data_IF_860855417952
#
_entry.id   IF_860855417952
#
_cell.length_a   1.000
_cell.length_b   1.000
_cell.length_c   1.000
_cell.angle_alpha   90.00
_cell.angle_beta   90.00
_cell.angle_gamma   90.00
#
_symmetry.space_group_name_H-M   'P 1'
#
loop_
_entity.id
_entity.type
_entity.pdbx_description
1 polymer ?
#
# COMPACT_ATOMS: atom_id res chain seq x y z
N UNK A 1 32.09 -62.03 2.31
CA UNK A 1 31.83 -60.85 1.93
C UNK A 1 31.14 -60.05 2.60
N UNK A 2 29.51 -60.65 2.63
CA UNK A 2 28.53 -59.57 3.34
C UNK A 2 28.83 -58.99 4.34
N UNK A 3 29.86 -59.06 5.21
CA UNK A 3 30.18 -58.26 6.60
C UNK A 3 31.20 -57.26 6.67
N UNK A 4 32.19 -57.23 5.54
CA UNK A 4 32.93 -56.43 5.15
C UNK A 4 32.47 -55.26 4.98
N UNK A 5 31.34 -55.25 4.28
CA UNK A 5 30.59 -53.87 3.58
C UNK A 5 30.07 -53.13 4.71
N UNK A 6 29.16 -54.08 6.00
CA UNK A 6 28.57 -53.42 6.93
C UNK A 6 29.56 -52.61 7.87
N UNK A 7 30.92 -53.43 8.11
CA UNK A 7 32.28 -52.57 8.56
C UNK A 7 32.64 -51.10 7.81
N UNK A 8 32.96 -51.39 6.60
CA UNK A 8 33.26 -50.01 5.81
C UNK A 8 32.29 -49.11 5.99
N UNK A 9 30.14 -49.12 5.78
CA UNK A 9 29.60 -48.24 6.03
C UNK A 9 29.59 -48.20 7.30
N UNK A 10 30.00 -48.86 8.42
CA UNK A 10 29.72 -47.96 10.01
C UNK A 10 31.13 -47.13 9.78
N UNK A 11 31.85 -47.27 9.05
CA UNK A 11 33.71 -46.61 9.25
C UNK A 11 33.12 -44.87 8.98
N UNK A 12 32.69 -44.95 7.34
CA UNK A 12 32.44 -44.25 6.92
C UNK A 12 31.76 -43.02 7.64
N UNK A 13 30.59 -43.35 8.94
CA UNK A 13 29.65 -42.37 8.94
C UNK A 13 30.13 -41.45 9.77
N UNK A 14 30.67 -41.68 10.66
CA UNK A 14 32.15 -40.30 11.65
C UNK A 14 32.57 -39.15 10.14
N UNK A 15 32.91 -39.98 9.27
CA UNK A 15 33.40 -38.50 8.40
C UNK A 15 32.32 -37.53 8.00
N UNK A 16 31.02 -37.75 7.74
CA UNK A 16 30.15 -36.86 7.34
C UNK A 16 29.38 -35.95 8.51
N UNK A 17 30.32 -36.28 9.74
CA UNK A 17 29.62 -35.12 10.51
C UNK A 17 31.03 -34.07 11.36
N UNK A 18 31.81 -34.26 10.10
CA UNK A 18 32.94 -32.77 10.51
C UNK A 18 32.76 -31.62 9.48
N UNK A 19 31.55 -31.51 8.77
CA UNK A 19 31.15 -30.47 7.76
C UNK A 19 30.23 -29.52 8.87
N UNK A 20 31.01 -28.46 9.68
CA UNK A 20 30.49 -27.14 10.23
C UNK A 20 29.94 -26.75 9.30
N UNK A 21 28.47 -27.08 8.98
CA UNK A 21 28.00 -26.38 7.80
C UNK A 21 27.31 -25.36 8.62
N UNK A 22 28.04 -24.03 8.97
CA UNK A 22 26.96 -22.76 9.65
C UNK A 22 26.48 -22.46 8.46
N UNK A 23 25.19 -23.08 9.09
CA UNK A 23 23.95 -22.82 8.64
C UNK A 23 23.29 -21.53 9.41
N UNK A 24 24.06 -20.54 8.22
CA UNK A 24 23.07 -19.29 9.39
C UNK A 24 21.47 -19.44 9.36
N UNK A 25 20.90 -19.65 10.13
CA UNK A 25 19.57 -19.97 9.97
C UNK A 25 19.08 -18.42 10.43
N UNK A 26 19.47 -17.15 9.46
CA UNK A 26 18.85 -15.61 10.15
C UNK A 26 17.16 -15.79 10.15
N UNK A 27 16.58 -16.98 10.27
CA UNK A 27 15.17 -17.23 10.01
C UNK A 27 14.17 -16.20 10.88
N UNK A 28 14.91 -15.05 11.82
CA UNK A 28 14.23 -14.38 13.11
C UNK A 28 15.35 -13.31 12.99
N UNK A 29 15.82 -12.59 12.11
CA UNK A 29 16.50 -11.46 11.53
C UNK A 29 15.29 -10.12 11.86
N UNK A 30 15.31 -9.57 12.42
CA UNK A 30 14.32 -8.38 12.70
C UNK A 30 15.01 -7.32 10.94
N UNK A 31 14.06 -6.70 10.00
CA UNK A 31 14.44 -6.33 9.16
C UNK A 31 15.65 -4.89 9.02
N UNK A 32 16.66 -4.99 8.43
CA UNK A 32 17.22 -4.28 8.46
C UNK A 32 17.18 -2.84 8.56
N UNK A 33 17.96 -1.93 9.01
CA UNK A 33 17.62 -0.45 8.55
C UNK A 33 17.40 0.02 6.92
N UNK A 34 17.06 0.63 6.61
CA UNK A 34 16.44 1.12 5.26
C UNK A 34 17.74 2.08 5.30
N UNK A 35 18.59 2.00 4.08
CA UNK A 35 19.48 2.25 3.60
C UNK A 35 19.04 3.01 1.95
N UNK A 36 19.53 3.89 1.52
CA UNK A 36 19.41 5.03 0.60
C UNK A 36 20.37 4.71 -1.01
N UNK A 37 19.69 4.52 -1.80
CA UNK A 37 20.12 3.88 -3.03
C UNK A 37 19.98 5.46 -4.27
N UNK A 38 20.90 5.67 -4.52
CA UNK A 38 20.39 6.47 -6.13
C UNK A 38 20.29 5.71 -7.06
N UNK A 39 19.14 6.40 -7.74
CA UNK A 39 18.49 5.03 -8.99
C UNK A 39 19.17 6.11 -10.56
N UNK A 40 19.00 7.11 -10.10
CA UNK A 40 19.54 7.95 -11.26
C UNK A 40 19.77 9.74 -10.77
N UNK A 41 20.14 10.16 -12.18
CA UNK A 41 20.66 11.33 -11.83
C UNK A 41 22.20 11.67 -10.52
N UNK A 42 22.71 12.65 -10.46
CA UNK A 42 23.92 13.24 -9.77
C UNK A 42 23.27 14.57 -9.16
N UNK A 43 23.35 14.70 -8.28
CA UNK A 43 23.58 16.01 -7.32
C UNK A 43 23.46 16.10 -6.16
N UNK A 44 23.56 17.12 -4.90
CA UNK A 44 23.37 17.66 -3.56
C UNK A 44 21.81 16.95 -3.13
N UNK A 45 21.03 18.24 -3.94
CA UNK A 45 19.65 17.74 -3.89
C UNK A 45 18.40 16.51 -4.26
N UNK A 46 17.95 15.93 -3.47
CA UNK A 46 17.53 14.49 -4.00
C UNK A 46 16.28 14.65 -3.83
N UNK A 47 15.35 14.13 -4.49
CA UNK A 47 13.84 13.69 -5.06
C UNK A 47 13.77 12.39 -4.56
N UNK A 48 13.57 12.07 -3.34
CA UNK A 48 12.79 10.67 -2.91
C UNK A 48 11.64 10.14 -3.72
N UNK A 49 11.99 8.90 -4.08
CA UNK A 49 10.94 8.49 -4.73
C UNK A 49 10.41 7.04 -3.51
N UNK A 50 9.17 6.98 -3.55
CA UNK A 50 8.26 6.38 -2.05
C UNK A 50 7.27 5.02 -2.92
N UNK A 51 7.35 4.23 -3.13
CA UNK A 51 6.08 3.18 -3.69
C UNK A 51 5.11 3.14 -2.46
N UNK A 52 4.25 3.20 -3.13
CA UNK A 52 2.74 2.10 -2.24
C UNK A 52 2.19 1.47 -3.64
N UNK A 53 2.51 0.27 -3.06
CA UNK A 53 2.37 -0.81 -4.25
C UNK A 53 1.14 -1.93 -3.65
N UNK A 54 0.41 -2.78 -4.16
CA UNK A 54 -0.35 -3.38 -3.93
C UNK A 54 -1.45 -3.27 -2.65
N UNK A 55 -1.74 -3.83 -2.11
CA UNK A 55 -3.27 -3.38 -0.64
C UNK A 55 -2.64 -3.01 -0.07
N UNK A 56 -3.10 -1.87 0.52
CA UNK A 56 -3.38 -1.07 1.43
C UNK A 56 -3.71 -1.90 2.75
N UNK A 57 -2.64 -1.75 3.59
CA UNK A 57 -3.65 -2.47 4.48
C UNK A 57 -2.01 -2.27 5.81
N UNK A 58 -2.52 -2.61 7.13
CA UNK A 58 -1.30 -2.38 8.26
C UNK A 58 -1.40 -4.37 8.51
N UNK A 59 -1.23 -5.27 7.76
CA UNK A 59 -1.22 -6.33 7.97
C UNK A 59 -0.07 -6.98 7.86
N UNK A 60 1.19 -7.50 8.40
CA UNK A 60 2.44 -7.83 8.48
C UNK A 60 1.91 -9.13 7.34
N UNK A 61 2.63 -8.94 6.26
CA UNK A 61 2.80 -10.03 5.18
C UNK A 61 3.91 -11.25 5.70
N UNK A 62 2.97 -12.20 6.06
CA UNK A 62 3.90 -14.00 6.27
C UNK A 62 4.09 -14.93 5.39
N UNK A 63 5.14 -14.17 4.15
CA UNK A 63 5.28 -15.45 3.21
C UNK A 63 5.50 -16.66 3.71
N UNK A 64 5.55 -17.83 3.59
CA UNK A 64 5.40 -19.04 3.87
C UNK A 64 6.48 -19.37 4.78
N UNK A 65 5.96 -18.79 6.16
CA UNK A 65 6.58 -19.78 7.66
C UNK A 65 8.04 -18.83 8.23
N UNK A 66 8.70 -17.92 7.81
CA UNK A 66 9.86 -17.51 8.06
C UNK A 66 10.34 -16.66 8.02
N UNK A 67 10.08 -15.30 7.60
CA UNK A 67 10.61 -14.06 7.78
C UNK A 67 8.65 -13.40 8.09
N UNK A 68 9.07 -12.54 8.97
CA UNK A 68 7.61 -11.16 9.33
C UNK A 68 8.52 -10.11 8.39
N UNK A 69 7.51 -9.80 7.57
CA UNK A 69 7.98 -8.58 6.64
C UNK A 69 7.20 -7.29 7.52
N UNK A 70 7.69 -5.98 7.51
CA UNK A 70 6.86 -5.00 8.07
C UNK A 70 5.94 -4.51 6.85
N UNK A 71 4.53 -3.78 7.39
CA UNK A 71 3.45 -3.76 7.31
C UNK A 71 3.70 -2.39 6.44
N UNK A 72 2.80 -2.38 4.69
CA UNK A 72 3.13 -1.15 4.09
C UNK A 72 3.44 0.34 4.80
N UNK A 73 2.11 0.05 5.83
CA UNK A 73 2.54 1.48 6.69
C UNK A 73 3.44 1.67 7.50
N UNK A 74 3.94 0.68 8.15
CA UNK A 74 4.95 1.12 8.75
C UNK A 74 6.17 1.02 8.00
N UNK A 75 6.43 0.48 6.77
CA UNK A 75 7.22 1.13 5.84
C UNK A 75 7.54 2.70 5.41
N UNK A 76 6.48 2.83 5.38
CA UNK A 76 5.84 4.28 4.65
C UNK A 76 6.36 4.82 6.11
N UNK A 77 5.99 4.81 7.31
CA UNK A 77 6.36 5.84 7.88
C UNK A 77 7.52 5.71 8.44
N UNK A 78 8.37 4.73 8.77
CA UNK A 78 9.45 4.64 8.94
C UNK A 78 10.36 5.50 7.41
N UNK A 79 10.33 5.26 6.43
CA UNK A 79 10.60 5.62 5.10
C UNK A 79 10.69 7.64 5.56
N UNK A 80 9.25 8.01 5.73
CA UNK A 80 8.83 9.58 6.04
C UNK A 80 10.08 10.00 6.96
N UNK A 81 9.88 9.40 8.62
CA UNK A 81 10.61 9.71 9.19
C UNK A 81 12.22 10.01 8.76
N UNK A 82 12.63 8.70 8.18
CA UNK A 82 13.66 8.80 7.67
C UNK A 82 13.96 9.95 6.61
N UNK A 83 13.42 10.17 6.04
CA UNK A 83 13.37 11.51 4.67
C UNK A 83 13.48 12.65 5.84
N UNK A 84 12.69 12.87 6.39
CA UNK A 84 12.69 14.41 7.27
C UNK A 84 13.64 14.52 7.92
N UNK A 85 14.71 13.98 8.33
CA UNK A 85 15.94 13.87 8.91
C UNK A 85 16.94 14.14 8.12
N UNK A 86 16.63 13.90 6.59
CA UNK A 86 17.62 14.32 5.52
C UNK A 86 17.30 15.93 5.13
N UNK A 87 18.16 16.85 4.94
CA UNK A 87 17.56 18.27 4.72
C UNK A 87 17.87 17.94 3.39
N UNK A 88 18.63 17.25 2.76
CA UNK A 88 19.25 16.98 0.96
C UNK A 88 17.61 16.70 0.09
N UNK A 89 16.59 16.25 0.77
CA UNK A 89 15.75 15.64 0.20
C UNK A 89 14.26 17.08 -0.02
N UNK A 90 14.53 17.34 -1.15
CA UNK A 90 14.05 18.95 -1.86
C UNK A 90 12.63 18.31 -2.41
N UNK A 91 12.87 17.15 -2.96
CA UNK A 91 10.82 16.76 -3.23
C UNK A 91 10.78 15.34 -3.07
N UNK A 92 9.66 14.93 -3.09
CA UNK A 92 8.98 13.83 -2.99
C UNK A 92 8.29 13.28 -4.17
N UNK A 93 8.18 12.10 -4.83
CA UNK A 93 7.47 11.22 -5.84
C UNK A 93 6.89 10.10 -4.76
N UNK A 94 5.78 9.79 -4.85
CA UNK A 94 5.22 9.01 -4.61
C UNK A 94 4.25 8.48 -5.48
N UNK A 95 5.03 7.09 -5.95
CA UNK A 95 4.42 6.07 -6.83
C UNK A 95 3.67 4.92 -6.57
N UNK A 96 2.40 4.86 -7.11
CA UNK A 96 1.40 4.67 -6.80
C UNK A 96 0.75 3.22 -7.43
N UNK A 97 0.98 2.41 -7.37
CA UNK A 97 0.46 1.45 -7.99
C UNK A 97 -0.62 0.42 -7.03
N UNK A 98 -1.77 0.98 -6.21
CA UNK A 98 -2.57 -0.23 -5.68
C UNK A 98 -4.15 0.31 -6.21
N UNK A 99 -4.99 -0.64 -6.23
CA UNK A 99 -6.20 -0.80 -6.00
C UNK A 99 -6.82 -0.26 -4.99
N UNK A 100 -6.48 0.06 -3.73
CA UNK A 100 -6.55 0.44 -2.52
C UNK A 100 -6.44 -0.36 -1.56
N UNK A 101 -7.38 -0.61 -0.38
CA UNK A 101 -6.92 -1.23 0.45
C UNK A 101 -8.04 -0.93 1.44
N UNK A 102 -7.72 -0.97 2.77
CA UNK A 102 -8.71 -0.88 4.10
C UNK A 102 -8.74 0.53 4.61
N UNK A 103 -9.85 1.37 5.02
CA UNK A 103 -10.14 2.71 5.12
C UNK A 103 -9.06 3.14 6.14
N UNK A 104 -8.73 2.43 7.19
CA UNK A 104 -8.20 2.82 8.01
C UNK A 104 -6.56 3.05 7.56
N UNK A 105 -6.04 2.24 6.45
CA UNK A 105 -4.13 2.28 6.33
C UNK A 105 -4.50 3.15 5.31
N UNK A 106 -5.48 3.37 4.55
CA UNK A 106 -5.26 4.53 3.39
C UNK A 106 -5.37 6.18 4.41
N UNK A 107 -5.91 6.07 5.03
CA UNK A 107 -6.55 7.31 5.77
C UNK A 107 -5.05 7.62 6.72
N UNK A 108 -4.25 6.19 7.10
CA UNK A 108 -2.63 6.78 7.97
C UNK A 108 -1.74 7.19 6.86
N UNK A 109 -1.75 6.42 5.34
CA UNK A 109 -0.94 6.74 4.58
C UNK A 109 -0.80 8.05 4.03
N UNK A 110 -2.19 8.47 3.80
CA UNK A 110 -2.76 10.34 3.70
C UNK A 110 -2.17 11.26 4.40
N UNK A 111 -2.46 10.82 6.28
CA UNK A 111 -2.36 11.69 7.15
C UNK A 111 -0.85 11.15 7.39
N UNK A 112 -0.04 10.32 7.08
CA UNK A 112 1.22 10.77 7.46
C UNK A 112 2.24 11.56 6.43
N UNK A 113 1.47 11.42 5.05
CA UNK A 113 2.49 12.53 4.04
C UNK A 113 1.79 13.81 4.14
N UNK A 114 0.96 14.18 4.64
CA UNK A 114 0.06 15.58 4.88
C UNK A 114 0.99 16.37 6.14
N UNK A 115 1.81 15.20 7.31
CA UNK A 115 2.25 15.55 8.59
C UNK A 115 3.60 15.76 7.91
N UNK A 116 4.25 15.15 7.07
CA UNK A 116 5.90 15.29 6.40
C UNK A 116 5.66 16.32 5.82
N UNK A 117 4.71 16.82 4.94
CA UNK A 117 4.44 18.46 3.76
C UNK A 117 4.88 19.12 4.93
N UNK A 118 3.78 18.70 6.03
CA UNK A 118 3.55 20.64 6.91
C UNK A 118 5.40 20.50 7.94
N UNK A 119 5.60 19.13 8.24
CA UNK A 119 6.95 19.63 8.97
C UNK A 119 8.09 19.97 8.20
N UNK A 120 7.96 19.56 7.12
CA UNK A 120 9.27 19.91 6.23
C UNK A 120 8.85 20.43 5.08
N UNK A 121 7.97 20.72 4.47
CA UNK A 121 7.42 22.03 3.45
C UNK A 121 8.19 21.17 2.12
N UNK A 122 8.73 19.96 2.29
CA UNK A 122 8.94 19.14 0.78
C UNK A 122 7.74 18.80 -0.10
N UNK A 123 7.67 19.87 -1.71
CA UNK A 123 6.75 19.38 -2.41
C UNK A 123 6.63 18.15 -2.58
N UNK A 124 5.29 17.73 -2.77
CA UNK A 124 4.60 16.31 -2.97
C UNK A 124 4.11 15.84 -4.67
N UNK A 125 4.75 15.04 -5.18
CA UNK A 125 3.75 14.44 -6.30
C UNK A 125 3.35 13.55 -6.18
N UNK A 126 2.45 12.79 -6.26
CA UNK A 126 1.78 11.45 -6.63
C UNK A 126 2.00 11.07 -7.98
N UNK A 127 2.61 10.01 -8.36
CA UNK A 127 2.44 9.27 -9.53
C UNK A 127 2.04 7.98 -9.93
N UNK A 128 0.61 8.19 -10.27
CA UNK A 128 -0.01 7.20 -10.54
C UNK A 128 0.20 6.20 -11.58
N UNK A 129 0.52 4.67 -11.43
CA UNK A 129 1.09 3.79 -12.25
C UNK A 129 -0.51 3.08 -12.77
N UNK A 130 -0.08 1.71 -12.90
CA UNK A 130 -0.87 0.94 -13.45
C UNK A 130 -2.51 1.19 -13.09
N UNK A 131 -2.51 1.25 -11.81
CA UNK A 131 -3.53 1.15 -10.84
C UNK A 131 -3.67 2.07 -9.87
N UNK A 132 -4.05 3.40 -9.31
CA UNK A 132 -4.18 4.23 -8.66
C UNK A 132 -5.81 4.36 -8.31
N UNK A 133 -6.22 3.69 -7.21
CA UNK A 133 -7.67 3.50 -7.74
C UNK A 133 -8.38 3.37 -5.62
N UNK A 134 -9.69 3.73 -4.98
CA UNK A 134 -9.90 3.81 -4.22
C UNK A 134 -8.88 4.12 -3.30
N UNK A 135 -8.56 3.33 -2.45
CA UNK A 135 -7.83 3.92 -0.79
C UNK A 135 -5.89 4.56 -1.97
N UNK A 136 -5.60 3.85 -2.90
CA UNK A 136 -4.53 4.84 -3.79
C UNK A 136 -4.80 5.84 -4.40
N UNK A 137 -5.82 6.19 -4.87
CA UNK A 137 -6.41 7.82 -4.88
C UNK A 137 -6.35 8.35 -4.02
N UNK A 138 -7.40 7.96 -2.70
CA UNK A 138 -6.96 8.40 -0.95
C UNK A 138 -5.69 9.16 -0.95
N UNK A 139 -5.07 8.17 -0.73
CA UNK A 139 -3.39 8.51 -0.43
C UNK A 139 -3.05 9.93 -1.45
N UNK A 140 -3.14 9.44 -2.76
CA UNK A 140 -3.05 10.66 -3.63
C UNK A 140 -3.16 12.05 -3.62
N UNK A 141 -4.63 11.73 -2.72
CA UNK A 141 -5.25 13.60 -2.26
C UNK A 141 -4.19 14.20 -1.62
N UNK A 142 -3.34 13.97 -0.89
CA UNK A 142 -2.56 14.40 0.14
C UNK A 142 -1.16 15.20 -0.69
N UNK A 143 -0.80 15.11 -1.93
CA UNK A 143 0.32 15.19 -2.77
C UNK A 143 -0.08 16.87 -3.01
N UNK A 144 0.48 17.59 -3.63
CA UNK A 144 0.50 18.77 -3.94
C UNK A 144 0.16 18.45 -6.13
N UNK A 145 0.44 17.83 -6.17
CA UNK A 145 0.04 17.32 -7.81
C UNK A 145 0.14 16.18 -7.92
N UNK A 146 -1.17 15.79 -8.74
CA UNK A 146 -1.47 14.28 -8.96
C UNK A 146 -0.97 13.98 -10.67
N UNK A 147 -0.19 13.36 -10.95
CA UNK A 147 0.02 12.88 -12.27
C UNK A 147 -0.37 11.57 -12.55
N UNK A 148 -0.87 11.49 -13.70
CA UNK A 148 -1.04 9.42 -14.19
C UNK A 148 -0.64 8.99 -15.08
N UNK A 149 0.27 7.68 -15.19
CA UNK A 149 0.43 7.28 -17.01
C UNK A 149 -0.25 7.42 -17.68
N UNK A 150 -0.71 7.34 -18.80
CA UNK A 150 -1.47 7.83 -19.63
C UNK A 150 -2.67 6.43 -19.80
N UNK A 151 -1.77 5.16 -19.47
CA UNK A 151 -2.79 4.25 -19.36
C UNK A 151 -3.26 3.58 -17.95
N UNK A 152 -2.81 4.65 -16.89
CA UNK A 152 -3.70 4.26 -15.58
C UNK A 152 -5.12 3.94 -15.52
N UNK A 153 -5.19 3.41 -14.28
CA UNK A 153 -6.98 3.26 -14.16
C UNK A 153 -6.87 3.94 -12.35
N UNK A 154 -7.68 4.80 -12.54
CA UNK A 154 -8.21 5.72 -11.04
C UNK A 154 -9.29 5.55 -10.84
N UNK A 155 -9.85 6.57 -9.50
CA UNK A 155 -11.13 6.34 -9.32
C UNK A 155 -11.73 5.63 -8.28
N UNK A 156 -12.81 4.48 -8.48
CA UNK A 156 -13.50 3.77 -7.78
C UNK A 156 -13.24 4.72 -6.16
N UNK A 157 -14.16 5.99 -5.97
CA UNK A 157 -14.29 6.58 -5.17
C UNK A 157 -15.52 5.80 -4.34
N UNK A 158 -15.21 5.20 -3.35
CA UNK A 158 -15.86 4.10 -2.82
C UNK A 158 -16.11 3.36 -1.41
N UNK A 159 -17.08 3.11 -0.79
CA UNK A 159 -16.71 2.33 0.14
C UNK A 159 -17.31 1.20 0.12
N UNK A 160 -17.25 -0.05 0.24
CA UNK A 160 -17.33 -1.57 0.41
C UNK A 160 -17.43 -2.45 1.30
N UNK A 161 -18.61 -2.82 1.76
CA UNK A 161 -18.71 -4.20 2.65
C UNK A 161 -19.43 -5.53 2.19
N UNK A 162 -18.51 -6.58 1.62
CA UNK A 162 -18.60 -7.58 1.49
C UNK A 162 -19.08 -9.06 2.09
N UNK A 163 -20.44 -9.46 2.29
CA UNK A 163 -20.79 -10.49 2.91
C UNK A 163 -21.48 -12.06 1.94
N UNK A 164 -20.57 -13.34 2.26
CA UNK A 164 -20.58 -14.29 1.88
C UNK A 164 -22.06 -15.07 2.57
N UNK A 165 -22.65 -15.77 2.00
CA UNK A 165 -23.62 -16.02 2.78
C UNK A 165 -23.49 -18.38 2.59
N UNK A 166 -22.89 -18.60 3.43
CA UNK A 166 -22.57 -19.68 3.22
C UNK A 166 -24.07 -21.14 3.83
N UNK A 167 -24.52 -20.30 4.35
CA UNK A 167 -25.56 -21.34 5.27
C UNK A 167 -26.68 -22.37 4.17
N UNK A 168 -26.94 -21.99 3.20
CA UNK A 168 -27.43 -23.01 2.14
C UNK A 168 -26.49 -24.20 1.87
N UNK A 169 -25.08 -23.90 1.09
CA UNK A 169 -23.61 -24.85 1.80
C UNK A 169 -23.79 -25.70 2.82
N UNK A 170 -23.72 -25.43 4.07
CA UNK A 170 -23.55 -26.04 4.79
C UNK A 170 -24.78 -27.04 5.28
N UNK A 171 -25.97 -26.73 4.86
CA UNK A 171 -27.14 -27.34 5.37
C UNK A 171 -26.71 -28.42 4.04
N UNK A 172 -26.27 -28.49 2.94
CA UNK A 172 -26.61 -29.51 1.80
C UNK A 172 -24.90 -31.03 2.45
N UNK A 173 -24.35 -30.58 3.08
CA UNK A 173 -23.18 -31.24 3.81
C UNK A 173 -23.31 -31.42 5.23
N UNK A 174 -24.58 -31.73 6.09
CA UNK A 174 -25.27 -31.64 6.80
C UNK A 174 -24.81 -30.97 8.21
N UNK A 175 -24.22 -29.77 8.41
CA UNK A 175 -23.41 -28.77 9.41
C UNK A 175 -24.31 -27.78 9.28
N UNK A 176 -24.98 -27.87 10.84
CA UNK A 176 -25.60 -26.80 11.42
C UNK A 176 -24.69 -25.66 12.11
N UNK A 177 -24.98 -24.09 11.88
CA UNK A 177 -24.33 -23.52 12.96
C UNK A 177 -24.83 -22.65 13.48
N UNK A 178 -24.33 -22.42 14.95
CA UNK A 178 -25.28 -22.13 15.62
C UNK A 178 -24.72 -20.78 16.68
N UNK A 179 -24.58 -19.85 16.65
CA UNK A 179 -24.33 -18.64 17.82
C UNK A 179 -24.76 -18.43 18.85
N UNK A 180 -24.30 -18.65 20.00
CA UNK A 180 -24.48 -18.17 21.43
C UNK A 180 -24.01 -16.58 21.71
N UNK A 181 -24.82 -15.90 21.95
CA UNK A 181 -24.12 -14.26 21.79
C UNK A 181 -25.08 -13.68 22.77
N UNK A 182 -24.30 -12.60 22.94
CA UNK A 182 -24.19 -11.51 24.48
C UNK A 182 -25.43 -10.56 23.35
N UNK A 183 -25.53 -10.70 22.63
CA UNK A 183 -26.60 -9.43 22.06
C UNK A 183 -27.09 -9.83 20.61
N UNK A 184 -28.09 -8.84 20.04
CA UNK A 184 -28.99 -9.56 18.78
C UNK A 184 -28.09 -9.30 17.60
N UNK A 185 -27.61 -8.30 17.95
CA UNK A 185 -26.17 -7.38 16.84
C UNK A 185 -24.39 -8.15 16.34
N UNK A 186 -24.33 -8.81 17.51
CA UNK A 186 -22.58 -9.70 18.09
C UNK A 186 -22.73 -10.61 16.27
N UNK A 187 -23.47 -11.17 15.82
CA UNK A 187 -22.84 -11.85 14.63
C UNK A 187 -23.29 -11.02 13.76
N UNK A 188 -23.34 -9.93 13.42
CA UNK A 188 -23.52 -8.82 12.63
C UNK A 188 -22.51 -9.03 10.99
N UNK A 189 -23.31 -9.56 10.08
CA UNK A 189 -22.25 -9.83 8.92
C UNK A 189 -21.55 -11.96 8.77
N UNK A 190 -22.51 -12.40 10.00
CA UNK A 190 -22.17 -13.94 9.92
C UNK A 190 -22.26 -14.40 8.72
N UNK A 191 -21.51 -14.96 8.35
CA UNK A 191 -21.73 -15.96 6.91
C UNK A 191 -22.45 -16.71 6.97
N UNK A 192 -23.25 -17.61 8.19
CA UNK A 192 -23.68 -18.06 8.34
C UNK A 192 -24.81 -18.34 8.69
N UNK A 193 -25.82 -16.91 8.75
CA UNK A 193 -27.29 -16.93 8.55
C UNK A 193 -27.51 -15.85 7.56
N UNK A 194 -28.65 -15.27 6.56
CA UNK A 194 -28.97 -14.26 6.28
C UNK A 194 -28.78 -12.81 6.91
N UNK A 195 -28.28 -11.86 6.67
CA UNK A 195 -28.33 -10.42 7.06
C UNK A 195 -29.69 -10.36 7.16
N UNK A 196 -30.71 -9.66 8.54
CA UNK A 196 -31.82 -9.20 8.37
C UNK A 196 -31.77 -7.71 7.65
N UNK A 197 -32.79 -6.80 7.39
CA UNK A 197 -32.92 -5.61 6.35
C UNK A 197 -32.53 -4.46 7.81
N UNK A 198 -32.51 -4.85 8.82
CA UNK A 198 -31.87 -3.89 10.20
C UNK A 198 -30.46 -4.12 10.18
N UNK A 199 -29.63 -4.66 10.06
CA UNK A 199 -28.14 -5.12 10.12
C UNK A 199 -28.09 -4.65 8.55
N UNK A 200 -28.51 -4.74 7.47
CA UNK A 200 -27.89 -4.32 6.15
C UNK A 200 -28.31 -2.72 6.62
N UNK A 201 -29.06 -1.98 7.04
CA UNK A 201 -29.38 -0.59 7.79
C UNK A 201 -28.00 -0.07 8.49
N UNK A 202 -27.29 -0.96 9.41
CA UNK A 202 -26.52 -0.47 10.06
C UNK A 202 -25.03 -0.72 9.61
N UNK A 203 -24.66 -1.43 9.00
CA UNK A 203 -24.05 -1.87 8.17
C UNK A 203 -24.07 -0.34 7.18
N UNK A 204 -24.82 0.35 6.35
CA UNK A 204 -25.06 0.78 4.82
C UNK A 204 -24.70 2.33 5.85
N UNK A 205 -25.36 3.02 7.21
CA UNK A 205 -25.16 3.49 7.37
C UNK A 205 -23.58 4.48 8.39
N UNK A 206 -22.71 2.92 8.29
CA UNK A 206 -20.99 3.01 8.33
C UNK A 206 -20.53 3.29 6.90
N UNK A 207 -20.87 2.86 5.85
CA UNK A 207 -20.56 2.98 4.53
C UNK A 207 -20.52 4.12 4.59
N UNK A 208 -22.11 4.68 4.66
CA UNK A 208 -22.46 6.25 4.14
C UNK A 208 -21.19 7.31 4.82
N UNK A 209 -20.90 7.16 6.53
CA UNK A 209 -20.10 7.84 6.81
C UNK A 209 -18.60 7.68 6.20
N UNK A 210 -17.98 6.23 6.10
CA UNK A 210 -16.73 6.82 5.28
C UNK A 210 -17.20 6.96 4.02
N UNK A 211 -17.64 6.78 3.29
CA UNK A 211 -18.11 7.22 1.60
C UNK A 211 -17.80 9.10 1.86
N UNK A 212 -18.73 9.29 2.93
CA UNK A 212 -18.63 10.95 3.11
C UNK A 212 -17.51 11.55 3.55
N UNK A 213 -16.81 10.85 4.62
CA UNK A 213 -15.21 10.68 4.55
C UNK A 213 -14.46 11.14 3.49
N UNK A 214 -14.64 10.05 2.89
CA UNK A 214 -13.53 9.84 1.58
C UNK A 214 -14.17 10.94 0.56
N UNK A 215 -14.88 11.43 -0.05
CA UNK A 215 -15.56 12.48 -0.60
C UNK A 215 -14.66 14.36 0.11
N UNK A 216 -14.75 14.45 1.18
CA UNK A 216 -14.33 15.07 2.28
C UNK A 216 -13.31 15.16 1.81
N UNK A 217 -12.07 14.40 1.88
CA UNK A 217 -11.01 14.12 1.59
C UNK A 217 -10.15 15.09 0.42
N UNK A 218 -10.89 13.96 -0.86
CA UNK A 218 -10.96 14.55 -2.15
C UNK A 218 -11.28 16.06 -1.93
N UNK A 219 -12.28 17.06 -1.61
CA UNK A 219 -12.57 18.33 -1.67
C UNK A 219 -11.19 18.87 -0.99
N UNK A 220 -10.75 18.50 0.23
CA UNK A 220 -9.59 19.06 0.77
C UNK A 220 -8.29 18.85 -0.31
N UNK A 221 -8.04 18.01 -0.84
CA UNK A 221 -7.10 17.66 -1.55
C UNK A 221 -7.25 18.17 -3.17
N UNK A 222 -8.55 18.45 -3.77
CA UNK A 222 -8.97 18.95 -5.20
C UNK A 222 -9.32 20.19 -4.85
N UNK A 223 -9.04 21.20 -4.35
CA UNK A 223 -9.39 22.50 -4.42
C UNK A 223 -10.56 22.75 -5.27
N UNK A 224 -10.53 23.16 -6.18
CA UNK A 224 -10.97 23.56 -7.56
C UNK A 224 -12.49 22.76 -7.70
N UNK A 225 -12.90 21.51 -6.93
CA UNK A 225 -13.34 20.98 -6.80
C UNK A 225 -14.81 20.81 -6.09
N UNK A 226 -15.97 21.51 -6.25
CA UNK A 226 -16.54 21.71 -4.81
C UNK A 226 -17.91 20.15 -4.51
N UNK A 227 -17.62 20.00 -3.13
CA UNK A 227 -18.29 18.39 -3.18
C UNK A 227 -19.72 18.13 -3.61
N UNK A 228 -20.22 19.02 -4.32
CA UNK A 228 -21.32 18.43 -5.41
C UNK A 228 -20.93 17.55 -6.04
N UNK A 229 -19.88 18.33 -6.83
CA UNK A 229 -19.39 17.79 -7.84
C UNK A 229 -18.31 16.22 -7.90
N UNK A 230 -17.65 16.65 -6.76
CA UNK A 230 -17.40 15.63 -6.37
C UNK A 230 -17.66 14.10 -5.47
N UNK A 231 -18.89 14.58 -5.23
CA UNK A 231 -20.03 13.28 -5.19
C UNK A 231 -20.68 12.95 -6.09
N UNK A 232 -20.84 13.65 -7.25
CA UNK A 232 -21.33 13.16 -8.93
C UNK A 232 -20.66 11.90 -9.21
N UNK A 233 -18.94 12.38 -8.52
CA UNK A 233 -17.95 11.73 -9.17
C UNK A 233 -17.76 10.18 -8.29
N UNK A 234 -18.21 9.99 -6.96
CA UNK A 234 -17.96 9.28 -6.26
C UNK A 234 -18.98 7.87 -6.00
N UNK A 235 -19.02 7.30 -7.38
CA UNK A 235 -20.16 6.57 -7.11
C UNK A 235 -19.56 4.93 -7.23
N UNK A 236 -18.20 5.14 -7.25
CA UNK A 236 -17.18 3.80 -7.18
C UNK A 236 -17.02 3.13 -8.48
N UNK A 237 -17.00 4.26 -9.54
CA UNK A 237 -17.17 3.82 -10.64
C UNK A 237 -15.48 4.29 -11.07
N UNK A 238 -14.94 3.96 -12.19
CA UNK A 238 -13.51 3.68 -12.48
C UNK A 238 -13.14 5.06 -13.41
N UNK A 239 -12.34 5.25 -13.86
CA UNK A 239 -11.76 6.51 -14.69
C UNK A 239 -10.04 6.36 -15.52
N UNK A 240 -10.53 6.37 -17.11
CA UNK A 240 -8.57 6.44 -17.36
C UNK A 240 -8.17 7.77 -16.67
N UNK A 241 -6.85 7.40 -16.99
CA UNK A 241 -6.32 8.68 -17.02
C UNK A 241 -6.58 10.18 -17.66
N UNK A 242 -7.07 10.15 -19.39
CA UNK A 242 -7.73 11.39 -19.75
C UNK A 242 -9.09 11.52 -19.00
N UNK A 243 -9.93 10.72 -18.81
CA UNK A 243 -11.20 10.84 -18.27
C UNK A 243 -11.01 11.34 -16.58
N UNK A 244 -9.84 11.33 -15.63
CA UNK A 244 -9.51 11.74 -14.41
C UNK A 244 -9.21 13.34 -14.59
N UNK A 245 -8.47 13.38 -15.83
CA UNK A 245 -8.02 14.60 -15.79
C UNK A 245 -9.02 15.74 -16.45
N UNK A 246 -9.81 15.30 -17.18
CA UNK A 246 -11.14 16.33 -17.94
C UNK A 246 -11.96 16.44 -16.36
N UNK A 247 -12.07 15.51 -15.59
CA UNK A 247 -12.87 15.95 -14.30
C UNK A 247 -12.34 16.50 -12.91
N UNK A 248 -10.81 16.77 -13.37
CA UNK A 248 -10.21 17.58 -12.70
C UNK A 248 -9.69 16.58 -11.36
N UNK A 249 -9.44 15.32 -11.30
CA UNK A 249 -9.38 14.51 -10.30
C UNK A 249 -8.33 14.02 -10.24
N UNK A 250 -7.34 14.90 -11.47
CA UNK A 250 -5.61 14.80 -11.49
C UNK A 250 -5.60 16.10 -12.12
N UNK A 251 -4.26 16.26 -12.02
CA UNK A 251 -3.54 17.45 -12.42
C UNK A 251 -2.74 17.66 -13.90
N UNK A 252 -2.17 15.90 -14.16
CA UNK A 252 -1.05 15.89 -15.38
C UNK A 252 -1.12 14.83 -16.33
N UNK A 253 -1.09 14.27 -16.86
CA UNK A 253 -0.96 12.97 -17.46
C UNK A 253 0.70 12.87 -18.49
N UNK A 254 1.30 12.37 -17.38
CA UNK A 254 2.68 12.12 -17.99
C UNK A 254 3.10 10.62 -17.36
N UNK A 255 4.16 10.13 -18.01
CA UNK A 255 5.27 9.75 -17.71
C UNK A 255 6.20 9.64 -16.29
N UNK A 256 6.71 8.37 -15.43
CA UNK A 256 7.80 8.89 -14.27
C UNK A 256 8.50 9.91 -14.47
N UNK A 257 9.25 9.38 -15.39
CA UNK A 257 10.42 10.95 -15.96
C UNK A 257 9.70 12.14 -15.91
N UNK A 258 8.58 12.16 -16.74
CA UNK A 258 8.14 13.67 -16.65
C UNK A 258 7.32 13.59 -15.29
N UNK A 259 7.06 13.47 -14.44
CA UNK A 259 6.60 13.80 -13.24
C UNK A 259 8.08 14.33 -12.51
N UNK A 260 8.88 13.43 -12.13
CA UNK A 260 10.20 13.87 -11.72
C UNK A 260 10.73 15.33 -12.36
N UNK A 261 10.97 15.40 -13.72
CA UNK A 261 11.31 16.49 -14.55
C UNK A 261 10.51 17.45 -13.81
N UNK A 262 9.51 17.55 -13.96
CA UNK A 262 8.30 18.58 -13.97
C UNK A 262 8.69 18.93 -12.24
N UNK A 263 8.58 18.37 -11.15
CA UNK A 263 8.86 18.28 -9.85
C UNK A 263 10.74 19.58 -9.47
N UNK A 264 11.46 18.88 -10.40
CA UNK A 264 12.84 19.53 -10.68
C UNK A 264 12.89 20.81 -11.01
N UNK A 265 11.93 20.87 -12.01
CA UNK A 265 11.91 22.43 -12.36
C UNK A 265 10.90 23.14 -11.79
N UNK A 266 9.98 22.33 -10.90
CA UNK A 266 9.30 23.82 -9.80
C UNK A 266 9.90 23.74 -8.78
N UNK A 267 10.73 23.24 -8.68
CA UNK A 267 11.84 23.48 -7.46
C UNK A 267 13.11 23.94 -7.82
N UNK A 268 13.31 24.69 -9.48
CA UNK A 268 14.35 25.10 -9.62
C UNK A 268 15.78 24.70 -9.55
N UNK A 269 15.75 23.28 -9.62
CA UNK A 269 16.35 22.17 -9.32
C UNK A 269 17.58 22.01 -11.09
N UNK A 270 18.78 22.41 -11.00
CA UNK A 270 19.26 22.06 -12.12
C UNK A 270 19.63 20.69 -12.39
N UNK A 271 20.27 20.08 -11.27
CA UNK A 271 20.73 18.74 -11.05
C UNK A 271 19.91 18.54 -9.79
N UNK A 272 19.47 17.00 -9.68
CA UNK A 272 19.54 16.23 -8.32
C UNK A 272 19.41 15.03 -8.55
N UNK A 273 19.55 14.14 -7.39
CA UNK A 273 19.64 12.54 -7.77
C UNK A 273 18.39 12.17 -7.10
N UNK A 274 17.79 10.73 -7.74
CA UNK A 274 16.36 10.34 -7.68
C UNK A 274 16.97 9.56 -6.78
N UNK A 275 16.54 9.07 -5.41
CA UNK A 275 17.01 8.16 -4.57
C UNK A 275 15.49 7.16 -3.85
N UNK A 276 16.14 6.50 -3.85
CA UNK A 276 15.01 5.29 -2.94
C UNK A 276 15.30 4.74 -1.73
N UNK A 277 14.50 4.41 -0.64
CA UNK A 277 14.90 3.92 0.69
C UNK A 277 14.60 2.08 0.45
N UNK A 278 15.90 1.16 0.74
CA UNK A 278 14.91 -0.09 0.72
C UNK A 278 16.29 -0.75 1.77
N UNK A 279 15.58 -2.04 1.91
CA UNK A 279 16.24 -2.88 3.32
C UNK A 279 17.39 -3.54 2.28
N UNK A 280 18.47 -3.98 2.81
CA UNK A 280 19.24 -5.29 2.24
C UNK A 280 18.24 -6.66 1.92
N UNK A 281 18.94 -6.97 0.80
CA UNK A 281 18.23 -7.70 0.13
C UNK A 281 16.94 -7.63 -0.30
N UNK A 282 16.54 -6.68 -0.47
CA UNK A 282 15.35 -6.30 -0.98
C UNK A 282 14.79 -5.52 -1.69
N UNK A 283 16.08 -5.08 -2.44
CA UNK A 283 16.17 -3.75 -3.50
C UNK A 283 15.33 -5.12 -4.68
N UNK A 284 14.81 -4.61 -5.53
CA UNK A 284 14.15 -4.94 -7.40
C UNK A 284 14.27 -4.19 -7.62
N UNK A 285 15.52 -3.85 -8.74
CA UNK A 285 15.96 -2.75 -9.31
C UNK A 285 14.73 -2.64 -10.57
N UNK A 286 14.13 -1.51 -10.34
CA UNK A 286 13.38 -0.67 -11.69
C UNK A 286 12.82 0.44 -11.00
N UNK A 287 13.34 1.30 -12.03
CA UNK A 287 12.56 2.62 -12.23
C UNK A 287 11.04 3.23 -12.89
#
# INVERSE_FOLDING_TARGET
>A
MKRTIWIALLAAMPLLWNGCAYVNLSLLSEPGPLREKVVEGEGDARILLLDVTGIISEEKKRPLGLRQETSMVDEFREALKKASRDRKIAGLVVRINSPGGTVTASDILRHELLEYKRKTGVRVIACMMDVAASGGYYVATAADEIVAHPTTITGSIGVIAMKFNVQGLLGKIGVEAEAVKSGDKKDLLSPFRPATEEEKKIVQAVIDQLHDRFIDVIVEGRKPLPRDAVAKLADGRIYTASQALERRLIDRVAYLDGAIEGLKSTLNLKNASVVVYHRPGTYKGSI
#
